data_IF_516218121026
#
_entry.id   IF_516218121026
#
_cell.length_a   1.000
_cell.length_b   1.000
_cell.length_c   1.000
_cell.angle_alpha   90.00
_cell.angle_beta   90.00
_cell.angle_gamma   90.00
#
_symmetry.space_group_name_H-M   'P 1'
#
loop_
_entity.id
_entity.type
_entity.pdbx_description
1 polymer ?
#
# COMPACT_ATOMS: atom_id res chain seq x y z
N UNK A 1 -7.46 -25.69 20.99
CA UNK A 1 -6.69 -25.45 19.68
C UNK A 1 -5.83 -24.73 20.00
N UNK A 2 -4.43 -24.96 19.33
CA UNK A 2 -3.50 -24.60 19.07
C UNK A 2 -3.01 -23.21 18.45
N UNK A 3 -2.30 -22.06 18.67
CA UNK A 3 -2.45 -21.26 17.71
C UNK A 3 -1.75 -21.63 16.42
N UNK A 4 -1.04 -22.18 16.34
CA UNK A 4 -1.04 -22.73 14.93
C UNK A 4 -2.32 -22.73 13.68
N UNK A 5 -3.05 -23.77 14.81
CA UNK A 5 -4.12 -24.22 14.10
C UNK A 5 -5.29 -23.10 13.74
N UNK A 6 -5.14 -22.14 14.24
CA UNK A 6 -5.76 -20.77 14.39
C UNK A 6 -5.60 -20.03 13.43
N UNK A 7 -4.24 -19.89 13.25
CA UNK A 7 -3.51 -19.32 12.22
C UNK A 7 -3.92 -20.00 10.50
N UNK A 8 -3.37 -21.66 10.93
CA UNK A 8 -3.99 -21.84 9.46
C UNK A 8 -5.46 -21.57 9.09
N UNK A 9 -6.88 -21.68 10.16
CA UNK A 9 -8.11 -21.18 10.39
C UNK A 9 -8.53 -20.04 9.13
N UNK A 10 -7.49 -19.10 9.46
CA UNK A 10 -7.68 -17.96 9.02
C UNK A 10 -7.34 -17.86 7.52
N UNK A 11 -5.85 -18.50 7.49
CA UNK A 11 -5.60 -18.76 6.48
C UNK A 11 -6.32 -19.12 5.16
N UNK A 12 -6.92 -20.31 5.43
CA UNK A 12 -7.55 -21.64 4.81
C UNK A 12 -9.20 -20.37 4.46
N UNK A 13 -9.60 -19.37 5.55
CA UNK A 13 -11.16 -19.00 5.08
C UNK A 13 -10.50 -17.42 3.81
N UNK A 14 -9.45 -17.19 3.96
CA UNK A 14 -8.22 -16.00 3.59
C UNK A 14 -8.43 -16.87 1.31
N UNK A 15 -8.05 -17.76 1.55
CA UNK A 15 -7.56 -18.23 0.31
C UNK A 15 -8.33 -18.77 -1.16
N UNK A 16 -9.73 -19.18 -0.69
CA UNK A 16 -10.48 -19.06 -1.88
C UNK A 16 -11.24 -17.64 -2.30
N UNK A 17 -10.79 -16.59 -1.38
CA UNK A 17 -11.34 -14.63 -1.80
C UNK A 17 -10.15 -14.83 -2.67
N UNK A 18 -9.21 -15.12 -2.44
CA UNK A 18 -7.88 -15.16 -3.51
C UNK A 18 -8.19 -14.79 -4.96
N UNK A 19 -8.37 -16.46 -4.67
CA UNK A 19 -8.67 -17.38 -6.17
C UNK A 19 -10.12 -16.53 -7.08
N UNK A 20 -11.46 -16.33 -6.06
CA UNK A 20 -12.26 -15.29 -6.78
C UNK A 20 -11.83 -14.05 -7.06
N UNK A 21 -11.31 -13.21 -6.76
CA UNK A 21 -10.71 -11.92 -6.93
C UNK A 21 -9.78 -12.29 -8.11
N UNK A 22 -8.83 -13.26 -8.27
CA UNK A 22 -7.95 -13.18 -9.51
C UNK A 22 -8.80 -13.30 -10.54
N UNK A 23 -10.08 -14.38 -10.62
CA UNK A 23 -11.08 -15.21 -11.45
C UNK A 23 -11.75 -13.97 -12.20
N UNK A 24 -12.00 -12.85 -11.28
CA UNK A 24 -12.84 -11.46 -11.74
C UNK A 24 -11.56 -10.49 -12.34
N UNK A 25 -10.18 -10.21 -11.70
CA UNK A 25 -9.39 -9.59 -12.53
C UNK A 25 -8.86 -9.94 -14.04
N UNK A 26 -9.06 -11.69 -14.01
CA UNK A 26 -9.20 -11.87 -15.46
C UNK A 26 -9.97 -11.32 -16.05
N UNK A 27 -11.04 -11.56 -15.87
CA UNK A 27 -12.66 -11.15 -16.46
C UNK A 27 -12.56 -9.68 -17.01
N UNK A 28 -12.29 -9.12 -15.72
CA UNK A 28 -11.81 -7.23 -16.30
C UNK A 28 -11.18 -7.31 -16.85
N UNK A 29 -9.91 -8.01 -17.14
CA UNK A 29 -8.48 -7.38 -18.00
C UNK A 29 -9.09 -8.09 -19.38
N UNK A 30 -9.72 -8.86 -19.58
CA UNK A 30 -10.48 -9.36 -20.53
C UNK A 30 -11.51 -8.43 -21.10
N UNK A 31 -12.51 -7.97 -20.46
CA UNK A 31 -13.76 -7.00 -20.88
C UNK A 31 -12.34 -5.80 -21.28
N UNK A 32 -11.55 -5.16 -20.03
CA UNK A 32 -10.95 -3.75 -21.11
C UNK A 32 -10.45 -4.37 -21.97
N UNK A 33 -9.43 -5.11 -22.46
CA UNK A 33 -8.74 -5.19 -23.92
C UNK A 33 -10.02 -5.33 -24.79
N UNK A 34 -11.22 -5.82 -24.51
CA UNK A 34 -12.27 -6.24 -25.48
C UNK A 34 -12.86 -4.52 -26.04
N UNK A 35 -13.03 -3.63 -24.68
CA UNK A 35 -13.18 -2.07 -24.58
C UNK A 35 -12.00 -1.36 -25.77
N UNK A 36 -10.43 -1.31 -25.35
CA UNK A 36 -9.60 -1.23 -25.78
C UNK A 36 -9.75 -1.22 -27.64
N UNK A 37 -10.11 -2.46 -28.00
CA UNK A 37 -10.12 -2.81 -29.10
C UNK A 37 -11.14 -1.99 -30.24
N UNK A 38 -12.32 -1.80 -29.38
CA UNK A 38 -13.33 -1.42 -29.95
C UNK A 38 -12.95 0.48 -30.07
N UNK A 39 -12.06 0.86 -29.09
CA UNK A 39 -12.04 2.36 -29.37
C UNK A 39 -11.17 2.35 -30.20
N UNK A 40 -9.86 1.59 -30.78
CA UNK A 40 -9.22 1.43 -31.51
C UNK A 40 -9.94 1.49 -32.92
N UNK A 41 -10.57 0.69 -33.16
CA UNK A 41 -11.98 0.07 -34.40
C UNK A 41 -12.35 1.82 -34.79
N UNK A 42 -13.15 2.26 -33.88
CA UNK A 42 -14.09 3.49 -33.97
C UNK A 42 -12.85 4.43 -34.37
N UNK A 43 -11.47 4.81 -34.31
CA UNK A 43 -11.18 5.66 -33.91
C UNK A 43 -10.42 5.36 -35.76
N UNK A 44 -9.68 4.29 -35.83
CA UNK A 44 -9.69 3.61 -37.59
C UNK A 44 -11.16 3.69 -38.54
N UNK A 45 -11.90 3.42 -38.10
CA UNK A 45 -13.16 3.63 -38.80
C UNK A 45 -13.26 5.24 -39.31
N UNK A 46 -13.18 6.05 -38.09
CA UNK A 46 -13.14 7.73 -38.33
C UNK A 46 -12.53 8.19 -38.98
N UNK A 47 -11.64 7.40 -39.12
CA UNK A 47 -10.53 8.57 -40.26
C UNK A 47 -10.30 7.80 -41.39
N UNK A 48 -10.99 7.25 -41.86
CA UNK A 48 -11.63 6.50 -43.38
C UNK A 48 -12.56 6.72 -43.67
N UNK A 49 -14.13 6.81 -42.46
CA UNK A 49 -15.39 7.10 -42.90
C UNK A 49 -15.55 8.27 -44.04
N UNK A 50 -16.57 8.07 -44.99
CA UNK A 50 -17.10 8.42 -46.52
C UNK A 50 -18.44 8.79 -46.22
N UNK A 51 -19.07 8.12 -44.39
CA UNK A 51 -20.31 7.95 -44.43
C UNK A 51 -20.96 9.80 -44.21
N UNK A 52 -22.35 9.27 -43.45
CA UNK A 52 -22.77 10.84 -43.12
C UNK A 52 -22.62 11.40 -41.83
N UNK A 53 -22.92 12.63 -41.42
CA UNK A 53 -22.20 13.01 -40.60
C UNK A 53 -22.74 12.81 -39.14
N UNK A 54 -24.23 12.24 -39.08
CA UNK A 54 -24.80 11.66 -37.79
C UNK A 54 -24.63 10.51 -37.23
N UNK A 55 -23.63 9.74 -38.37
CA UNK A 55 -23.30 8.67 -37.56
C UNK A 55 -21.87 9.07 -37.23
N UNK A 56 -21.28 9.79 -38.02
CA UNK A 56 -20.11 10.11 -37.32
C UNK A 56 -20.14 11.03 -35.82
N UNK A 57 -20.85 11.57 -35.60
CA UNK A 57 -21.43 12.45 -34.32
C UNK A 57 -22.00 11.06 -33.37
N UNK A 58 -22.17 10.33 -33.79
CA UNK A 58 -22.80 9.03 -32.45
C UNK A 58 -21.60 8.64 -32.06
N UNK A 59 -20.81 7.81 -33.15
CA UNK A 59 -19.64 7.23 -32.43
C UNK A 59 -18.45 8.57 -31.62
N UNK A 60 -18.12 9.25 -32.14
CA UNK A 60 -17.83 10.35 -31.49
C UNK A 60 -17.80 10.69 -29.57
N UNK A 61 -19.48 10.52 -29.59
CA UNK A 61 -19.87 10.51 -28.46
C UNK A 61 -19.86 9.86 -27.49
N UNK A 62 -19.63 8.49 -27.99
CA UNK A 62 -19.15 7.13 -27.17
C UNK A 62 -17.64 7.28 -26.20
N UNK A 63 -17.86 7.89 -24.95
CA UNK A 63 -16.80 7.89 -24.07
C UNK A 63 -16.23 7.00 -23.57
N UNK A 64 -14.96 6.08 -24.27
CA UNK A 64 -14.25 5.28 -24.07
C UNK A 64 -13.65 5.63 -22.79
N UNK A 65 -12.86 6.92 -22.87
CA UNK A 65 -11.78 7.11 -21.43
C UNK A 65 -12.14 6.92 -20.20
N UNK A 66 -13.92 7.53 -20.19
CA UNK A 66 -14.24 7.09 -18.63
C UNK A 66 -14.32 5.80 -18.16
N UNK A 67 -14.65 5.00 -19.22
CA UNK A 67 -14.07 3.41 -18.84
C UNK A 67 -13.02 2.99 -18.70
N UNK A 68 -12.04 3.51 -19.24
CA UNK A 68 -10.83 3.27 -19.13
C UNK A 68 -10.33 3.57 -17.78
N UNK A 69 -10.82 4.60 -17.52
CA UNK A 69 -10.39 5.01 -15.84
C UNK A 69 -10.75 4.15 -15.15
N UNK A 70 -12.12 4.03 -15.13
CA UNK A 70 -12.83 3.21 -14.17
C UNK A 70 -11.86 1.87 -13.67
N UNK A 71 -11.97 0.89 -15.09
CA UNK A 71 -11.12 -0.48 -15.34
C UNK A 71 -9.60 -0.38 -14.70
N UNK A 72 -8.96 0.93 -15.16
CA UNK A 72 -7.65 1.09 -14.50
C UNK A 72 -7.58 0.80 -12.54
N UNK A 73 -8.26 1.97 -12.19
CA UNK A 73 -8.85 1.92 -10.91
C UNK A 73 -9.26 0.45 -10.30
N UNK A 74 -10.01 -0.03 -10.97
CA UNK A 74 -11.14 -1.43 -10.15
C UNK A 74 -10.14 -2.53 -10.64
N UNK A 75 -9.57 -2.61 -11.74
CA UNK A 75 -8.01 -3.21 -11.46
C UNK A 75 -6.97 -3.18 -10.68
N UNK A 76 -6.26 -1.80 -10.25
CA UNK A 76 -5.83 -1.75 -9.48
C UNK A 76 -5.90 -1.68 -7.96
N UNK A 77 -7.26 -2.02 -7.47
CA UNK A 77 -8.35 -1.89 -6.08
C UNK A 77 -7.86 -3.90 -6.31
N UNK A 78 -8.59 -4.48 -7.29
CA UNK A 78 -8.24 -6.00 -7.74
C UNK A 78 -6.85 -6.66 -6.82
N UNK A 79 -6.35 -6.11 -7.75
CA UNK A 79 -4.77 -6.38 -7.34
C UNK A 79 -4.14 -6.15 -6.63
N UNK A 80 -4.64 -5.38 -5.78
CA UNK A 80 -4.57 -4.90 -3.88
C UNK A 80 -5.38 -5.70 -2.98
N UNK A 81 -6.32 -5.92 -3.11
CA UNK A 81 -6.92 -6.85 -2.50
C UNK A 81 -6.75 -8.57 -3.07
N UNK A 82 -6.26 -8.96 -4.14
CA UNK A 82 -5.61 -10.47 -4.27
C UNK A 82 -4.41 -10.50 -3.68
N UNK A 83 -3.70 -9.54 -3.55
CA UNK A 83 -2.42 -9.86 -2.65
C UNK A 83 -2.43 -9.43 -1.33
N UNK A 84 -3.53 -8.96 -1.01
CA UNK A 84 -3.95 -8.91 0.33
C UNK A 84 -3.90 -10.46 0.89
N UNK A 85 -5.11 -11.07 0.42
CA UNK A 85 -5.84 -12.47 0.50
C UNK A 85 -4.65 -13.71 0.13
N UNK A 86 -3.62 -13.25 -0.78
CA UNK A 86 -3.02 -14.13 -1.08
C UNK A 86 -1.81 -14.46 -0.03
N UNK A 87 -1.53 -13.71 1.08
CA UNK A 87 -0.58 -13.64 1.90
C UNK A 87 -0.59 -15.03 2.77
N UNK A 88 0.53 -15.56 2.99
CA UNK A 88 0.80 -17.13 3.31
C UNK A 88 1.15 -16.89 5.19
N UNK A 89 1.30 -15.57 5.11
CA UNK A 89 1.66 -15.39 6.47
C UNK A 89 0.44 -14.22 7.45
N UNK A 90 0.51 -14.10 8.45
CA UNK A 90 -0.55 -13.34 9.47
C UNK A 90 0.24 -12.24 10.15
N UNK A 91 0.27 -11.11 9.36
CA UNK A 91 1.07 -9.51 9.78
C UNK A 91 0.23 -8.65 10.72
N UNK A 92 0.80 -9.05 11.96
CA UNK A 92 0.74 -8.27 13.03
C UNK A 92 0.94 -6.87 13.54
N UNK A 93 0.59 -5.56 12.92
CA UNK A 93 0.90 -4.38 13.54
C UNK A 93 0.87 -4.09 14.75
N UNK A 94 1.81 -3.26 15.70
CA UNK A 94 1.40 -2.90 16.91
C UNK A 94 1.74 -1.60 17.24
N UNK A 95 1.01 -0.45 16.83
CA UNK A 95 1.52 0.82 16.96
C UNK A 95 1.45 1.12 18.74
N UNK A 96 1.55 1.98 19.08
CA UNK A 96 1.55 2.83 20.61
C UNK A 96 2.27 3.54 21.23
N UNK A 97 2.62 4.44 22.10
CA UNK A 97 3.73 5.42 22.72
C UNK A 97 4.58 4.86 23.22
N UNK A 98 5.51 4.91 23.41
CA UNK A 98 6.73 4.99 24.59
C UNK A 98 6.18 4.02 25.32
N UNK A 99 6.90 3.20 26.60
CA UNK A 99 6.07 2.86 27.55
C UNK A 99 4.84 1.71 28.11
N UNK A 100 4.36 2.03 26.36
CA UNK A 100 3.10 1.15 27.01
C UNK A 100 3.05 -0.40 26.07
N UNK A 101 4.47 -1.00 26.72
CA UNK A 101 4.11 -2.51 26.53
C UNK A 101 4.16 -2.90 25.40
N UNK A 102 4.40 -2.17 24.42
CA UNK A 102 4.59 -3.08 22.90
C UNK A 102 5.39 -4.20 22.72
N UNK A 103 7.02 -4.16 23.11
CA UNK A 103 8.00 -5.01 23.07
C UNK A 103 7.53 -6.28 23.85
N UNK A 104 7.01 -6.13 25.40
CA UNK A 104 6.37 -7.54 25.96
C UNK A 104 5.62 -7.84 25.29
N UNK A 105 4.44 -7.59 24.82
CA UNK A 105 3.46 -8.04 24.24
C UNK A 105 3.99 -9.06 22.60
N UNK A 106 4.59 -7.91 22.22
CA UNK A 106 5.45 -9.32 21.12
C UNK A 106 6.17 -10.19 21.66
N UNK A 107 6.81 -10.03 22.89
CA UNK A 107 7.32 -10.78 23.56
C UNK A 107 6.23 -12.23 23.81
N UNK A 108 5.35 -11.78 24.63
CA UNK A 108 4.58 -12.62 25.02
C UNK A 108 3.81 -13.45 23.63
N UNK A 109 3.30 -13.41 22.60
CA UNK A 109 3.17 -13.64 21.66
C UNK A 109 3.88 -14.48 20.96
N UNK A 110 5.30 -14.04 20.29
CA UNK A 110 5.98 -14.79 19.62
C UNK A 110 6.76 -15.56 20.53
N UNK A 111 7.03 -15.59 21.96
CA UNK A 111 7.90 -16.51 22.80
C UNK A 111 9.70 -15.95 22.42
N UNK A 112 9.81 -14.85 21.87
CA UNK A 112 11.33 -14.43 22.24
C UNK A 112 11.78 -13.72 22.91
N UNK A 113 12.62 -13.68 23.29
CA UNK A 113 13.40 -13.01 24.72
C UNK A 113 13.94 -11.78 24.69
N UNK A 114 14.28 -10.80 25.15
CA UNK A 114 14.77 -9.53 25.23
C UNK A 114 16.33 -9.80 24.30
N UNK A 115 16.98 -10.97 23.64
CA UNK A 115 18.21 -10.91 23.13
C UNK A 115 17.24 -9.89 21.69
N UNK A 116 16.17 -10.48 21.15
CA UNK A 116 15.31 -10.67 19.82
C UNK A 116 14.75 -9.52 20.14
N UNK A 117 14.07 -9.52 21.03
CA UNK A 117 13.10 -8.30 20.68
C UNK A 117 13.34 -7.46 22.26
N UNK A 118 14.40 -6.20 22.40
CA UNK A 118 14.55 -5.52 23.74
C UNK A 118 13.79 -4.46 24.25
N UNK A 119 13.43 -5.01 25.26
CA UNK A 119 11.90 -4.58 26.15
C UNK A 119 12.49 -3.58 27.48
N UNK A 120 13.94 -2.81 27.22
CA UNK A 120 14.05 -2.32 28.58
C UNK A 120 13.56 -1.05 28.77
N UNK A 121 13.15 -0.81 30.13
CA UNK A 121 12.85 0.21 30.58
C UNK A 121 14.11 1.41 30.33
N UNK A 122 13.61 2.84 30.16
CA UNK A 122 13.73 4.19 30.11
C UNK A 122 14.75 4.78 29.26
N UNK A 123 15.05 3.92 28.23
CA UNK A 123 16.24 4.23 26.73
C UNK A 123 14.52 4.19 25.69
N UNK A 124 14.77 5.38 24.67
CA UNK A 124 13.84 5.16 23.21
C UNK A 124 14.47 3.40 22.36
N UNK A 125 14.17 2.38 23.03
CA UNK A 125 14.84 1.34 22.35
C UNK A 125 14.03 0.60 20.87
N UNK A 126 13.37 1.05 20.79
CA UNK A 126 12.57 1.54 19.29
C UNK A 126 12.53 2.66 18.71
N UNK A 127 13.58 3.41 17.72
CA UNK A 127 13.23 4.46 17.37
C UNK A 127 13.16 4.22 15.84
N UNK A 128 13.44 3.33 15.33
CA UNK A 128 13.44 2.50 14.03
C UNK A 128 12.38 1.62 13.98
N UNK A 129 11.49 1.15 12.85
CA UNK A 129 10.35 0.40 12.46
C UNK A 129 11.39 -1.03 12.04
N UNK A 130 10.84 -1.56 13.27
CA UNK A 130 10.98 -3.25 13.16
C UNK A 130 10.02 -4.44 12.83
N UNK A 131 10.88 -4.88 12.10
CA UNK A 131 10.02 -6.38 11.28
C UNK A 131 10.43 -7.43 11.89
N UNK A 132 9.61 -8.32 12.30
CA UNK A 132 10.29 -9.49 12.61
C UNK A 132 8.88 -10.43 11.87
N UNK A 133 10.16 -11.59 11.14
CA UNK A 133 9.08 -12.30 10.30
C UNK A 133 10.05 -13.82 10.84
N UNK A 134 8.77 -15.07 10.09
CA UNK A 134 9.59 -16.34 9.97
C UNK A 134 10.09 -16.66 9.03
N UNK A 135 11.16 -16.99 9.02
CA UNK A 135 12.10 -17.46 8.01
C UNK A 135 12.42 -19.11 8.00
N UNK A 136 11.69 -19.72 7.06
CA UNK A 136 11.92 -21.19 6.52
C UNK A 136 13.76 -21.66 7.04
N UNK A 137 14.04 -22.66 7.40
CA UNK A 137 15.31 -23.01 8.16
C UNK A 137 15.57 -22.59 9.38
N UNK A 138 16.59 -23.10 9.74
CA UNK A 138 17.49 -22.66 10.81
C UNK A 138 18.40 -21.23 10.48
N UNK A 139 18.42 -20.52 9.92
CA UNK A 139 19.02 -19.39 9.58
C UNK A 139 18.33 -17.89 10.14
N UNK A 140 19.03 -17.46 10.88
CA UNK A 140 18.59 -16.45 11.78
C UNK A 140 19.43 -15.25 11.28
N UNK A 141 19.02 -14.01 10.45
CA UNK A 141 19.69 -12.69 9.65
C UNK A 141 19.04 -11.77 10.11
N UNK A 142 20.07 -10.75 9.97
CA UNK A 142 19.02 -9.16 10.54
C UNK A 142 19.35 -8.14 9.40
N UNK A 143 18.44 -7.84 9.13
CA UNK A 143 18.68 -7.01 7.58
C UNK A 143 18.60 -5.31 8.55
N UNK A 144 19.75 -4.50 8.28
CA UNK A 144 19.40 -2.93 8.43
C UNK A 144 19.53 -2.49 7.17
N UNK A 145 18.33 -1.60 6.80
CA UNK A 145 18.34 -0.18 5.60
C UNK A 145 18.28 0.90 6.31
N UNK A 146 19.54 1.54 5.85
CA UNK A 146 19.71 2.85 6.32
C UNK A 146 18.99 3.85 5.35
N UNK A 147 18.93 5.05 5.33
CA UNK A 147 18.81 6.19 4.38
C UNK A 147 19.94 6.86 4.48
N UNK A 148 20.19 6.97 2.65
CA UNK A 148 20.86 8.26 2.36
C UNK A 148 20.02 9.23 2.77
N UNK A 149 20.65 10.51 2.68
CA UNK A 149 19.94 12.10 2.57
C UNK A 149 18.74 12.03 1.60
N UNK A 150 18.91 11.79 0.52
CA UNK A 150 18.26 11.97 -0.41
C UNK A 150 17.19 11.27 -0.10
N UNK A 151 17.22 10.02 -0.13
CA UNK A 151 15.84 8.92 0.50
C UNK A 151 15.69 8.99 1.51
N UNK A 152 16.29 9.68 2.56
CA UNK A 152 15.38 10.16 4.24
C UNK A 152 14.47 11.53 3.71
N UNK A 153 14.86 12.26 3.01
CA UNK A 153 14.03 13.37 2.71
C UNK A 153 12.86 12.84 1.67
N UNK A 154 13.08 11.87 0.57
CA UNK A 154 11.84 11.81 -0.44
C UNK A 154 11.07 10.48 0.05
N UNK A 155 11.44 9.16 0.53
CA UNK A 155 10.56 8.50 1.23
C UNK A 155 10.22 8.56 2.88
N UNK A 156 10.71 9.67 3.21
CA UNK A 156 10.68 10.22 4.67
C UNK A 156 9.40 11.29 5.09
N UNK A 157 10.50 12.62 4.41
CA UNK A 157 9.90 14.09 5.21
C UNK A 157 8.98 14.28 4.24
N UNK A 158 9.40 14.08 3.01
CA UNK A 158 8.49 14.71 1.96
C UNK A 158 6.91 14.52 2.00
N UNK A 159 7.03 12.89 2.11
CA UNK A 159 5.44 12.14 2.37
C UNK A 159 4.29 12.46 3.90
N UNK A 160 5.58 13.05 4.50
CA UNK A 160 4.93 13.92 5.78
C UNK A 160 4.17 15.12 5.51
N UNK A 161 5.40 15.81 4.85
CA UNK A 161 4.72 17.39 4.28
C UNK A 161 3.24 17.16 3.43
N UNK A 162 3.62 16.31 2.46
CA UNK A 162 2.06 15.96 2.07
C UNK A 162 0.79 15.73 2.69
N UNK A 163 1.34 14.78 3.47
CA UNK A 163 -0.21 14.46 4.25
C UNK A 163 -0.65 15.38 5.18
N UNK A 164 0.28 15.67 6.18
CA UNK A 164 0.11 16.68 6.72
C UNK A 164 -0.42 18.20 6.37
N UNK A 165 -0.42 18.40 4.86
CA UNK A 165 -0.33 19.30 3.97
C UNK A 165 0.20 21.06 4.67
N UNK A 166 1.67 20.72 5.32
CA UNK A 166 2.91 21.35 5.46
C UNK A 166 3.67 22.13 4.53
N UNK A 167 3.52 23.39 4.36
CA UNK A 167 4.26 24.88 3.59
C UNK A 167 5.23 25.62 3.98
N UNK A 168 6.22 25.66 3.51
CA UNK A 168 7.05 24.92 2.33
C UNK A 168 7.22 23.54 2.24
N UNK A 169 7.42 22.85 1.30
CA UNK A 169 7.90 21.84 1.57
C UNK A 169 9.54 21.46 1.09
N UNK A 170 10.29 20.96 1.98
CA UNK A 170 11.74 21.40 2.16
C UNK A 170 12.28 20.48 0.37
N UNK A 171 12.82 20.99 -0.01
CA UNK A 171 13.50 20.92 -1.41
C UNK A 171 14.71 20.32 -1.24
N UNK A 172 15.68 20.04 -0.24
CA UNK A 172 16.79 19.39 -0.44
C UNK A 172 16.73 19.28 1.72
N UNK A 173 17.80 18.19 1.80
CA UNK A 173 17.68 17.62 3.14
C UNK A 173 18.63 19.09 3.85
N UNK A 174 19.46 19.89 3.37
CA UNK A 174 19.97 21.39 4.06
C UNK A 174 18.85 21.89 4.80
N UNK A 175 18.16 21.94 3.45
CA UNK A 175 16.75 23.39 3.62
C UNK A 175 16.06 22.45 4.53
N UNK A 176 15.61 21.52 4.70
CA UNK A 176 14.81 20.66 5.81
C UNK A 176 15.48 20.78 7.34
N UNK A 177 17.10 20.52 7.16
CA UNK A 177 17.77 20.48 8.47
C UNK A 177 17.91 21.93 9.10
N UNK A 178 17.91 23.31 8.52
CA UNK A 178 17.74 24.58 8.83
C UNK A 178 16.41 25.05 9.19
N UNK A 179 15.34 24.66 8.01
CA UNK A 179 13.89 25.36 8.41
C UNK A 179 13.31 25.05 9.39
N UNK A 180 12.99 26.25 10.13
CA UNK A 180 11.92 26.02 11.20
C UNK A 180 10.56 24.99 10.84
N UNK A 181 10.59 23.71 11.73
CA UNK A 181 9.15 23.25 11.21
C UNK A 181 7.93 23.86 11.13
N UNK A 182 6.71 24.06 10.09
CA UNK A 182 5.74 24.62 9.88
C UNK A 182 4.74 24.20 11.05
N UNK A 183 4.10 25.61 11.62
CA UNK A 183 3.05 24.95 12.03
C UNK A 183 2.04 24.51 12.10
N UNK A 184 1.41 23.26 12.52
CA UNK A 184 0.12 23.21 12.14
C UNK A 184 -1.01 23.49 12.40
N UNK A 185 -1.94 24.38 11.87
CA UNK A 185 -3.14 25.03 11.72
C UNK A 185 -3.74 24.37 12.99
N UNK A 186 -4.19 24.71 13.81
CA UNK A 186 -5.30 24.80 15.19
C UNK A 186 -6.53 24.36 14.54
N UNK A 187 -6.80 22.93 14.59
CA UNK A 187 -8.48 22.32 14.14
C UNK A 187 -8.02 21.04 13.25
N UNK A 188 -7.44 20.48 12.62
CA UNK A 188 -7.02 19.39 12.29
C UNK A 188 -6.78 18.28 13.22
N UNK A 189 -7.76 17.59 13.89
CA UNK A 189 -7.02 16.37 14.56
C UNK A 189 -6.86 15.05 13.67
N UNK A 190 -5.39 15.04 13.34
CA UNK A 190 -5.12 14.24 12.70
C UNK A 190 -5.54 12.79 12.99
N UNK A 191 -6.51 11.94 12.95
CA UNK A 191 -6.80 10.85 12.64
C UNK A 191 -5.93 9.93 12.32
N UNK A 192 -5.06 10.13 12.96
CA UNK A 192 -3.52 9.48 12.27
C UNK A 192 -3.65 7.76 12.53
N UNK A 193 -4.42 7.25 11.51
CA UNK A 193 -4.77 5.47 11.27
C UNK A 193 -3.01 5.61 11.38
N UNK A 194 -2.07 4.86 12.23
CA UNK A 194 -1.08 4.15 12.09
C UNK A 194 -1.79 2.72 12.51
#
# INVERSE_FOLDING_TARGET
>A
MNKSQEIQSIIAQRQPLAQKLGDIESRLSSLYGLIQNLAQERDRQLEYWSGDAATQAKLKSLDFAQFEQIATSSLASLHRLQSRFSRKALNIGVTGRMGQGKSTLLQSLSGLENEVIPAMQGKACTAARSTICHQPGNLTAAEIQFHDRESFLTEVIIPYYEKLKLTPAPNSFEAFAHAEIPRLEPGKELRACF
#
